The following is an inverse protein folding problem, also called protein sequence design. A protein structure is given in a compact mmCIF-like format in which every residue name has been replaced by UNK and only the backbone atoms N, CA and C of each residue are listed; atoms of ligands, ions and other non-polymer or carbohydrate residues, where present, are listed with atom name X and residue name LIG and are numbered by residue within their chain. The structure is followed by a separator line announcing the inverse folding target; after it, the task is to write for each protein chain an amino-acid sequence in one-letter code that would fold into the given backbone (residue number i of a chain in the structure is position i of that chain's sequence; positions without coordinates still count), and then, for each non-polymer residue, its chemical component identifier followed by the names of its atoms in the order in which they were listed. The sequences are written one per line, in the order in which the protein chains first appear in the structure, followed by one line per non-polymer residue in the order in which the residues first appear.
data_IF_202613258592
#
_entry.id   IF_202613258592
#
_cell.length_a   1.000
_cell.length_b   1.000
_cell.length_c   1.000
_cell.angle_alpha   90.00
_cell.angle_beta   90.00
_cell.angle_gamma   90.00
#
_symmetry.space_group_name_H-M   'P 1'
#
loop_
_entity.id
_entity.type
_entity.pdbx_description
1 polymer ?
#
# COMPACT_ATOMS: atom_id res chain seq x y z
N UNK A 1 5.28 16.18 8.01
CA UNK A 1 4.95 15.98 9.40
C UNK A 1 5.40 14.55 10.01
N UNK A 2 5.91 14.46 10.73
CA UNK A 2 6.31 12.81 11.29
C UNK A 2 5.07 11.22 11.64
N UNK A 3 4.08 12.14 11.27
CA UNK A 3 2.59 11.43 11.63
C UNK A 3 3.02 10.11 10.64
N UNK A 4 2.81 10.72 9.52
CA UNK A 4 2.77 9.56 8.17
C UNK A 4 3.98 8.64 8.13
N UNK A 5 4.99 9.15 8.57
CA UNK A 5 5.97 7.97 8.28
C UNK A 5 5.84 6.85 9.49
N UNK A 6 5.41 7.76 10.93
CA UNK A 6 5.46 7.12 11.88
C UNK A 6 4.37 6.01 11.43
N UNK A 7 3.12 6.42 10.53
CA UNK A 7 2.30 5.34 10.89
C UNK A 7 2.63 3.46 10.51
N UNK A 8 1.87 2.77 11.00
CA UNK A 8 2.55 1.54 11.30
C UNK A 8 1.71 0.74 10.00
N UNK A 9 0.27 0.97 9.76
CA UNK A 9 -0.01 0.81 8.68
C UNK A 9 0.71 1.37 7.13
N UNK A 10 1.47 1.87 7.12
CA UNK A 10 2.27 3.08 5.82
C UNK A 10 3.28 1.86 6.13
N UNK A 11 4.07 2.45 6.97
CA UNK A 11 5.25 0.93 7.12
C UNK A 11 5.38 -0.47 6.44
N UNK A 12 3.92 -1.04 7.38
CA UNK A 12 3.63 -2.34 7.00
C UNK A 12 3.26 -2.17 5.50
N UNK A 13 2.47 -1.28 4.65
CA UNK A 13 2.66 -1.45 3.09
C UNK A 13 3.62 -1.45 2.19
N UNK A 14 4.46 -1.08 2.83
CA UNK A 14 5.60 -0.40 2.46
C UNK A 14 6.25 -1.57 1.42
N UNK A 15 6.51 -2.34 3.06
CA UNK A 15 7.16 -3.78 2.84
C UNK A 15 6.30 -4.61 2.04
N UNK A 16 5.14 -4.81 2.33
CA UNK A 16 4.00 -5.56 1.51
C UNK A 16 4.33 -5.18 0.25
N UNK A 17 4.07 -3.97 -0.27
CA UNK A 17 4.29 -3.59 -2.15
C UNK A 17 5.89 -3.80 -2.29
N UNK A 18 6.29 -3.57 -1.62
CA UNK A 18 8.39 -4.18 -2.07
C UNK A 18 8.00 -5.40 -2.00
N UNK A 19 7.48 -5.94 -1.25
CA UNK A 19 7.96 -7.69 -1.94
C UNK A 19 6.73 -8.25 -2.68
N UNK A 20 5.87 -7.68 -3.39
CA UNK A 20 5.01 -7.77 -3.56
C UNK A 20 4.98 -7.28 -5.58
N UNK A 21 6.43 -7.01 -5.25
CA UNK A 21 6.04 -6.25 -7.01
C UNK A 21 4.96 -5.01 -6.93
N UNK A 22 4.98 -4.19 -6.03
CA UNK A 22 3.97 -2.82 -5.70
C UNK A 22 2.25 -3.14 -5.70
N UNK A 23 1.75 -4.66 -5.58
CA UNK A 23 0.86 -4.84 -5.12
C UNK A 23 0.79 -6.06 -3.69
N UNK A 24 -0.70 -5.62 -3.53
CA UNK A 24 -1.16 -6.58 -2.31
C UNK A 24 -2.31 -6.93 -1.94
N UNK A 25 -2.80 -7.94 -1.75
CA UNK A 25 -4.33 -7.57 -1.57
C UNK A 25 -4.44 -8.87 -0.45
N UNK A 26 -5.62 -8.60 0.56
CA UNK A 26 -6.01 -9.07 1.86
C UNK A 26 -7.18 -8.75 2.54
N UNK A 27 -7.45 -9.72 3.38
CA UNK A 27 -8.54 -9.33 4.16
C UNK A 27 -7.50 -8.73 5.73
N UNK A 28 -8.68 -7.72 6.44
CA UNK A 28 -8.34 -7.26 7.37
C UNK A 28 -7.36 -8.06 8.17
N UNK A 29 -7.97 -8.91 8.57
CA UNK A 29 -7.19 -10.33 9.75
C UNK A 29 -5.73 -10.08 8.71
N UNK A 30 -5.74 -9.92 7.52
CA UNK A 30 -4.05 -10.33 6.71
C UNK A 30 -3.53 -9.57 7.27
N UNK A 31 -4.29 -8.31 7.14
CA UNK A 31 -3.12 -7.07 7.11
C UNK A 31 -2.81 -7.00 8.46
N UNK A 32 -3.61 -7.07 9.16
CA UNK A 32 -2.99 -6.94 10.84
C UNK A 32 -2.13 -7.64 11.08
N UNK A 33 -2.26 -9.33 10.44
CA UNK A 33 -0.94 -10.21 10.95
C UNK A 33 0.62 -9.08 10.56
N UNK A 34 0.35 -9.07 9.36
CA UNK A 34 1.29 -8.37 8.61
C UNK A 34 1.68 -7.14 9.30
N UNK A 35 0.64 -6.51 10.21
CA UNK A 35 1.28 -5.31 11.44
C UNK A 35 1.96 -5.32 12.31
N UNK A 36 1.82 -6.66 12.80
CA UNK A 36 2.35 -7.48 13.59
C UNK A 36 3.92 -7.71 13.27
N UNK A 37 4.03 -8.09 12.23
CA UNK A 37 5.06 -8.95 11.44
C UNK A 37 6.01 -7.52 11.55
N UNK A 38 5.40 -6.18 10.56
CA UNK A 38 6.63 -5.95 9.93
C UNK A 38 6.41 -4.10 10.87
N UNK A 39 5.57 -4.00 11.45
CA UNK A 39 5.45 -3.04 12.49
C UNK A 39 5.31 -3.00 13.86
N UNK A 40 5.54 -4.46 14.15
CA UNK A 40 5.42 -4.45 15.74
C UNK A 40 4.69 -4.02 16.53
N UNK A 41 2.97 -4.31 15.97
CA UNK A 41 2.00 -3.24 16.76
C UNK A 41 1.01 -3.76 15.88
N UNK A 42 -0.39 -3.59 16.53
CA UNK A 42 -2.07 -4.03 15.87
C UNK A 42 -1.93 -2.67 15.27
N UNK A 43 -2.53 -2.91 14.07
CA UNK A 43 -2.56 -1.67 13.41
C UNK A 43 -3.95 -0.86 13.47
N UNK A 44 -4.92 -1.61 13.94
CA UNK A 44 -6.60 -1.23 14.31
C UNK A 44 -7.21 -1.98 15.52
N UNK A 45 -7.66 -1.99 16.43
CA UNK A 45 -8.29 -2.76 17.23
C UNK A 45 -9.61 -3.42 16.79
N UNK A 46 -10.12 -3.63 15.65
CA UNK A 46 -10.89 -3.87 14.64
C UNK A 46 -10.54 -3.27 13.68
N UNK A 47 -11.53 -4.82 12.75
CA UNK A 47 -11.47 -4.50 11.29
C UNK A 47 -12.50 -3.62 10.70
N UNK A 48 -13.49 -3.05 11.55
CA UNK A 48 -14.16 -1.58 10.92
C UNK A 48 -13.02 -0.34 11.08
N UNK A 49 -12.44 -0.56 12.43
CA UNK A 49 -11.25 0.46 12.85
C UNK A 49 -10.55 0.29 11.77
N UNK A 50 -9.85 -0.71 10.87
CA UNK A 50 -8.65 -0.42 9.96
C UNK A 50 -9.37 -0.29 8.89
N UNK A 51 -10.47 -0.39 8.35
CA UNK A 51 -11.33 0.00 7.15
C UNK A 51 -11.06 1.19 7.23
N UNK A 52 -11.81 2.05 8.43
CA UNK A 52 -11.89 3.26 8.57
C UNK A 52 -10.27 4.16 8.70
N UNK A 53 -9.54 4.04 8.63
CA UNK A 53 -8.10 4.38 9.25
C UNK A 53 -7.18 4.49 7.91
N UNK A 54 -7.85 2.92 6.83
CA UNK A 54 -7.09 2.81 5.67
C UNK A 54 -7.52 3.94 4.58
N UNK A 55 -8.85 4.46 4.44
CA UNK A 55 -9.64 5.47 3.80
C UNK A 55 -9.23 6.73 4.79
N UNK A 56 -9.08 7.15 6.02
CA UNK A 56 -8.14 8.83 5.86
C UNK A 56 -7.11 8.38 5.79
N UNK A 57 -6.24 7.50 5.03
CA UNK A 57 -4.88 7.81 5.20
C UNK A 57 -4.85 7.65 3.51
N UNK A 58 -5.81 7.40 2.90
CA UNK A 58 -6.02 6.60 1.59
C UNK A 58 -5.24 8.58 0.68
N UNK A 59 -5.28 9.84 1.01
CA UNK A 59 -5.08 11.01 -0.03
C UNK A 59 -3.75 11.13 -0.14
N UNK A 60 -3.05 10.82 1.34
CA UNK A 60 -2.14 10.69 1.88
C UNK A 60 -1.04 9.80 1.21
N UNK A 61 -1.69 8.19 1.28
CA UNK A 61 -0.86 7.68 0.31
C UNK A 61 -0.96 7.63 -0.95
N UNK A 62 -1.78 8.28 -1.76
CA UNK A 62 -1.67 8.36 -3.20
C UNK A 62 -0.36 9.75 -2.95
N UNK A 63 -0.78 10.72 -2.38
CA UNK A 63 0.36 12.28 -2.68
C UNK A 63 1.47 11.77 -2.09
N UNK A 64 1.72 10.94 -1.28
CA UNK A 64 3.07 10.70 -0.62
C UNK A 64 3.76 9.28 -1.26
N UNK A 65 3.30 7.93 -1.68
CA UNK A 65 4.06 6.70 -2.03
C UNK A 65 2.74 6.23 -3.09
N UNK A 66 1.92 7.27 -3.97
CA UNK A 66 1.31 6.81 -4.96
C UNK A 66 0.92 5.30 -5.21
N UNK A 67 0.53 5.28 -3.39
CA UNK A 67 -1.00 4.10 -3.29
C UNK A 67 -2.06 4.37 -3.56
N UNK A 68 -2.40 3.20 -4.48
CA UNK A 68 -3.92 3.43 -4.94
C UNK A 68 -4.60 2.28 -3.94
N UNK A 69 -5.88 2.75 -3.37
CA UNK A 69 -6.36 2.02 -2.34
C UNK A 69 -8.15 1.63 -3.12
N UNK A 70 -8.30 0.45 -2.98
CA UNK A 70 -9.85 0.06 -3.26
C UNK A 70 -10.31 -1.12 -2.74
N UNK A 71 -11.34 -1.35 -2.23
CA UNK A 71 -11.82 -2.58 -1.98
C UNK A 71 -12.80 -3.52 -2.64
N UNK A 72 -13.06 -4.76 -2.49
CA UNK A 72 -13.52 -5.80 -2.87
C UNK A 72 -14.78 -6.44 -2.27
N UNK A 73 -16.03 -6.66 -2.51
CA UNK A 73 -16.67 -7.22 -1.27
C UNK A 73 -16.57 -8.89 -2.15
N UNK A 74 -16.23 -9.85 -1.17
CA UNK A 74 -16.05 -10.99 -1.08
C UNK A 74 -17.46 -12.11 -0.89
N UNK A 75 -18.27 -11.74 -1.08
CA UNK A 75 -19.34 -13.27 -0.33
C UNK A 75 -19.36 -12.54 0.97
N UNK A 76 -19.54 -14.00 1.54
CA UNK A 76 -19.40 -13.63 2.94
C UNK A 76 -18.28 -13.53 3.46
N UNK A 77 -16.83 -13.67 3.09
CA UNK A 77 -15.58 -13.61 3.11
C UNK A 77 -15.78 -12.04 3.46
N UNK A 78 -16.41 -11.18 3.14
CA UNK A 78 -16.37 -9.63 4.07
C UNK A 78 -15.53 -8.78 2.58
N UNK A 79 -14.94 -8.10 3.21
CA UNK A 79 -14.28 -6.86 2.45
C UNK A 79 -12.94 -7.04 2.03
N UNK A 80 -12.09 -7.13 1.11
CA UNK A 80 -10.83 -7.63 0.48
C UNK A 80 -10.17 -6.10 0.62
N UNK A 81 -9.41 -5.68 0.79
CA UNK A 81 -8.12 -4.99 1.09
C UNK A 81 -7.41 -4.76 -0.39
N UNK A 82 -7.59 -3.56 -1.36
CA UNK A 82 -6.18 -3.95 -2.29
C UNK A 82 -5.50 -2.86 -2.70
N UNK A 83 -4.20 -2.55 -2.73
CA UNK A 83 -3.09 -1.99 -3.05
C UNK A 83 -2.46 -1.95 -3.74
N UNK A 84 -2.04 -0.81 -5.19
CA UNK A 84 -1.04 -0.98 -5.70
C UNK A 84 -0.39 0.36 -5.77
N UNK A 85 0.78 0.18 -5.81
CA UNK A 85 1.55 1.56 -5.88
C UNK A 85 2.27 1.62 -7.93
N UNK A 86 1.58 2.88 -7.76
CA UNK A 86 1.44 2.99 -9.08
C UNK A 86 3.43 3.70 -9.99
N UNK A 87 3.90 3.99 -8.80
CA UNK A 87 5.18 4.44 -9.32
C UNK A 87 6.26 3.99 -8.21
N UNK A 88 7.29 3.16 -8.44
CA UNK A 88 7.91 2.57 -7.60
C UNK A 88 9.70 3.58 -7.23
N UNK A 89 9.45 4.44 -7.58
CA UNK A 89 10.59 5.01 -7.26
C UNK A 89 10.89 6.01 -8.08
N UNK A 90 11.13 6.37 -7.79
CA UNK A 90 11.92 6.62 -8.78
C UNK A 90 13.03 6.93 -9.30
N UNK A 91 13.10 6.99 -9.79
CA UNK A 91 14.46 6.64 -10.14
C UNK A 91 13.95 7.19 -10.91
N UNK A 92 13.86 7.54 -11.96
CA UNK A 92 14.26 7.29 -12.70
C UNK A 92 13.71 7.75 -13.26
N UNK A 93 14.13 8.21 -13.50
CA UNK A 93 14.04 8.35 -14.78
C UNK A 93 13.89 8.96 -15.37
N UNK A 94 14.39 8.53 -15.60
CA UNK A 94 14.34 8.91 -15.83
C UNK A 94 14.31 8.63 -17.25
N UNK A 95 14.65 8.13 -17.55
CA UNK A 95 14.33 8.34 -17.65
C UNK A 95 14.38 7.43 -18.44
N UNK A 96 14.84 7.37 -18.80
CA UNK A 96 14.65 6.91 -18.86
C UNK A 96 14.70 6.72 -19.50
N UNK A 97 14.55 5.95 -19.96
CA UNK A 97 14.42 5.46 -19.97
C UNK A 97 14.13 5.21 -21.00
N UNK A 98 14.36 5.34 -20.98
CA UNK A 98 14.02 4.73 -21.14
C UNK A 98 14.04 4.05 -21.85
N UNK A 99 14.11 4.32 -22.43
CA UNK A 99 13.59 3.89 -22.36
C UNK A 99 13.79 3.26 -23.14
N UNK A 100 14.17 3.20 -23.79
CA UNK A 100 13.53 3.70 -23.55
C UNK A 100 13.51 3.10 -24.44
N UNK A 101 14.01 2.97 -24.29
CA UNK A 101 13.59 2.87 -24.82
C UNK A 101 13.10 2.59 -25.26
N UNK A 102 13.84 2.82 -25.19
CA UNK A 102 13.35 2.50 -25.37
C UNK A 102 12.81 2.29 -25.43
N UNK A 103 13.75 2.79 -25.88
CA UNK A 103 13.00 2.56 -26.04
C UNK A 103 12.69 2.85 -26.56
N UNK A 104 13.39 2.54 -27.03
CA UNK A 104 12.97 2.67 -26.68
C UNK A 104 12.39 3.01 -27.14
N UNK A 105 13.47 2.74 -27.11
CA UNK A 105 12.78 3.28 -26.93
C UNK A 105 12.50 3.18 -26.79
N UNK A 106 12.97 2.94 -27.34
CA UNK A 106 11.92 3.46 -27.02
C UNK A 106 12.23 3.10 -26.90
#
# INVERSE_FOLDING_TARGET
MAEYEAEPIVKTLRVLLQQGDGTWSGYSKNLMEMGQRYAHTELAPTSQALAKRITELEPMLWERDAIRYWDTRCGTAGKRHNFKQERIDNTVPATSTQVSLRHNFH
#
